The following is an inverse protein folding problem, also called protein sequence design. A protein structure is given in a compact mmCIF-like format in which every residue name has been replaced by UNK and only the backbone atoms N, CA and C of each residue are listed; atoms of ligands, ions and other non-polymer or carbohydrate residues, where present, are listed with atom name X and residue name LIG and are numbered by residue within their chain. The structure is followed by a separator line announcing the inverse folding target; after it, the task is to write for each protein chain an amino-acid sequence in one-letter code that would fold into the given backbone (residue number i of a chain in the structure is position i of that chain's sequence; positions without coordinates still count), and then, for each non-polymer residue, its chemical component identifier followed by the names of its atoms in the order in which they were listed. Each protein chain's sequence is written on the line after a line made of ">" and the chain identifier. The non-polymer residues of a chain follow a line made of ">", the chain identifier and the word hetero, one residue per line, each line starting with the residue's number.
data_IF_715652485712
#
_entry.id   IF_715652485712
#
_cell.length_a   1.000
_cell.length_b   1.000
_cell.length_c   1.000
_cell.angle_alpha   90.00
_cell.angle_beta   90.00
_cell.angle_gamma   90.00
#
_symmetry.space_group_name_H-M   'P 1'
#
loop_
_entity.id
_entity.type
_entity.pdbx_description
1 polymer ?
#
# COMPACT_ATOMS: atom_id res chain seq x y z
N UNK A 1 28.27 36.86 -53.61
CA UNK A 1 28.97 36.07 -54.79
C UNK A 1 30.17 34.91 -53.58
N UNK A 2 29.83 34.05 -53.61
CA UNK A 2 30.05 32.69 -53.04
C UNK A 2 30.13 32.57 -51.71
N UNK A 3 29.63 31.70 -50.96
CA UNK A 3 28.95 30.71 -51.36
C UNK A 3 28.80 29.61 -50.04
N UNK A 4 27.24 29.02 -50.07
CA UNK A 4 26.88 27.97 -48.93
C UNK A 4 28.17 26.66 -48.87
N UNK A 5 28.18 25.96 -47.46
CA UNK A 5 28.41 24.83 -47.65
C UNK A 5 27.63 24.68 -45.92
N UNK A 6 26.62 23.26 -45.92
CA UNK A 6 26.45 22.48 -44.89
C UNK A 6 27.41 21.12 -44.80
N UNK A 7 28.04 20.41 -44.08
CA UNK A 7 28.35 19.28 -44.02
C UNK A 7 27.61 18.10 -43.03
N UNK A 8 27.38 17.15 -43.08
CA UNK A 8 26.78 16.23 -42.31
C UNK A 8 27.43 15.15 -42.40
N UNK A 9 28.05 14.40 -41.64
CA UNK A 9 28.84 12.81 -41.98
C UNK A 9 28.27 11.96 -41.10
N UNK A 10 27.36 10.84 -41.83
CA UNK A 10 26.75 10.10 -41.70
C UNK A 10 27.66 8.82 -41.39
N UNK A 11 27.88 7.80 -40.27
CA UNK A 11 28.73 6.57 -40.39
C UNK A 11 27.57 5.55 -40.38
N UNK A 12 27.27 4.53 -41.08
CA UNK A 12 26.77 2.94 -40.89
C UNK A 12 27.98 2.10 -41.10
N UNK A 13 27.99 1.44 -40.34
CA UNK A 13 28.58 -0.14 -39.88
C UNK A 13 28.40 -1.11 -38.98
N UNK A 14 28.00 -2.71 -39.16
CA UNK A 14 27.63 -3.28 -38.79
C UNK A 14 28.05 -4.30 -37.60
N UNK A 15 27.13 -4.42 -37.24
CA UNK A 15 27.65 -5.61 -35.71
C UNK A 15 26.54 -6.65 -35.67
N UNK A 16 26.88 -8.00 -35.97
CA UNK A 16 25.87 -9.36 -36.18
C UNK A 16 26.45 -10.17 -35.12
N UNK A 17 25.52 -9.98 -34.01
CA UNK A 17 25.61 -11.27 -32.88
C UNK A 17 24.41 -11.36 -32.06
N UNK A 18 24.11 -12.77 -32.61
CA UNK A 18 22.51 -13.01 -32.09
C UNK A 18 22.91 -15.01 -31.10
N UNK A 19 22.64 -13.81 -29.47
CA UNK A 19 22.47 -14.73 -29.15
C UNK A 19 20.90 -15.57 -29.08
N UNK A 20 20.54 -16.58 -29.06
CA UNK A 20 19.53 -17.26 -28.94
C UNK A 20 19.23 -17.44 -27.03
N UNK A 21 18.45 -16.98 -26.59
CA UNK A 21 17.92 -17.12 -25.47
C UNK A 21 16.80 -18.19 -25.44
N UNK A 22 17.11 -18.96 -24.49
CA UNK A 22 15.24 -20.16 -24.55
C UNK A 22 14.99 -20.12 -23.57
N UNK A 23 14.06 -19.15 -23.36
CA UNK A 23 12.91 -19.20 -21.99
C UNK A 23 11.86 -19.86 -21.94
N UNK A 24 12.31 -21.23 -22.32
CA UNK A 24 11.29 -22.28 -22.07
C UNK A 24 11.38 -22.85 -20.79
N UNK A 25 11.67 -22.25 -19.73
CA UNK A 25 11.83 -23.05 -18.14
C UNK A 25 11.55 -21.76 -17.00
N UNK A 26 11.18 -20.76 -17.17
CA UNK A 26 10.70 -19.80 -16.04
C UNK A 26 9.63 -19.73 -15.97
N UNK A 27 8.95 -20.18 -14.81
CA UNK A 27 8.33 -20.25 -13.97
C UNK A 27 7.71 -18.41 -13.25
N UNK A 28 6.48 -18.27 -13.87
CA UNK A 28 6.10 -16.95 -13.40
C UNK A 28 5.40 -16.89 -12.43
N UNK A 29 5.77 -17.74 -11.06
CA UNK A 29 5.53 -17.48 -9.36
C UNK A 29 6.46 -16.78 -8.94
N UNK A 30 7.22 -16.55 -9.03
CA UNK A 30 9.02 -15.76 -8.16
C UNK A 30 9.24 -14.21 -8.94
N UNK A 31 8.18 -13.40 -8.81
CA UNK A 31 8.76 -12.19 -9.32
C UNK A 31 7.60 -10.80 -9.25
N UNK A 32 7.41 -9.89 -8.87
CA UNK A 32 6.46 -8.63 -8.33
C UNK A 32 6.44 -8.17 -10.27
N UNK A 33 5.72 -8.37 -11.02
CA UNK A 33 5.51 -8.26 -12.00
C UNK A 33 6.04 -7.74 -13.58
N UNK A 34 6.47 -8.65 -14.23
CA UNK A 34 7.97 -8.51 -15.57
C UNK A 34 6.17 -8.32 -16.42
N UNK A 35 6.42 -7.25 -17.81
CA UNK A 35 6.52 -7.50 -19.37
C UNK A 35 7.44 -6.72 -19.77
N UNK A 36 7.55 -7.62 -20.96
CA UNK A 36 8.89 -7.64 -22.02
C UNK A 36 7.73 -6.77 -23.09
N UNK A 37 8.37 -6.13 -23.89
CA UNK A 37 8.01 -5.67 -25.44
C UNK A 37 9.58 -6.23 -26.57
N UNK A 38 9.27 -5.35 -27.78
CA UNK A 38 10.74 -5.54 -28.51
C UNK A 38 10.74 -4.53 -29.49
N UNK A 39 11.93 -4.97 -30.10
CA UNK A 39 12.42 -3.32 -31.31
C UNK A 39 11.32 -3.03 -31.82
N UNK A 40 10.21 -3.68 -32.31
CA UNK A 40 9.54 -3.33 -33.25
C UNK A 40 8.15 -2.05 -32.27
N UNK A 41 8.04 -2.37 -31.36
CA UNK A 41 6.91 -1.87 -30.33
C UNK A 41 7.53 -0.24 -29.62
N UNK A 42 8.64 -0.53 -29.93
CA UNK A 42 9.35 0.62 -29.33
C UNK A 42 9.16 1.84 -30.63
N UNK A 43 8.92 1.20 -31.54
CA UNK A 43 9.18 2.73 -32.44
C UNK A 43 7.37 3.02 -33.11
N UNK A 44 6.74 2.44 -32.43
CA UNK A 44 5.14 2.84 -32.83
C UNK A 44 4.71 4.15 -31.41
N UNK A 45 5.43 3.38 -29.80
CA UNK A 45 4.84 4.23 -29.01
C UNK A 45 5.32 5.48 -28.89
N UNK A 46 4.73 7.25 -29.56
CA UNK A 46 5.69 8.10 -29.29
C UNK A 46 5.31 8.87 -28.13
N UNK A 47 5.40 8.23 -27.00
CA UNK A 47 6.07 8.43 -25.65
C UNK A 47 7.09 9.11 -25.94
N UNK A 48 7.79 10.21 -25.60
CA UNK A 48 9.02 11.15 -25.58
C UNK A 48 9.40 10.98 -24.08
N UNK A 49 10.39 9.80 -24.24
CA UNK A 49 11.40 9.72 -22.84
C UNK A 49 10.72 8.80 -21.67
N UNK A 50 10.00 8.06 -22.15
CA UNK A 50 9.37 7.29 -20.78
C UNK A 50 8.90 5.84 -21.74
N UNK A 51 9.28 4.31 -20.80
CA UNK A 51 9.23 3.22 -21.14
C UNK A 51 7.99 2.45 -20.79
N UNK A 52 7.17 2.22 -20.81
CA UNK A 52 5.86 1.26 -19.79
C UNK A 52 5.81 -0.14 -20.35
N UNK A 53 6.14 -1.09 -19.66
CA UNK A 53 5.44 -2.59 -20.38
C UNK A 53 4.00 -2.62 -19.75
N UNK A 54 3.57 -3.28 -20.58
CA UNK A 54 2.01 -4.01 -19.94
C UNK A 54 1.84 -5.27 -20.94
N UNK A 55 1.33 -5.95 -20.00
CA UNK A 55 0.85 -8.44 -19.30
C UNK A 55 -0.36 -9.53 -18.93
N UNK A 56 -1.30 -10.03 -19.23
CA UNK A 56 -2.37 -10.81 -19.30
C UNK A 56 -2.36 -12.16 -18.75
N UNK A 57 -3.04 -12.36 -17.42
CA UNK A 57 -2.86 -13.36 -16.69
C UNK A 57 -3.99 -14.10 -17.52
N UNK A 58 -4.07 -15.41 -18.41
CA UNK A 58 -4.56 -16.46 -18.42
C UNK A 58 -3.55 -17.77 -19.09
N UNK A 59 -4.19 -18.92 -18.57
CA UNK A 59 -4.17 -20.40 -18.29
C UNK A 59 -2.94 -20.39 -17.90
N UNK A 60 -1.48 -19.49 -16.66
CA UNK A 60 -0.87 -19.90 -16.04
C UNK A 60 0.57 -20.01 -17.50
N UNK A 61 0.68 -18.85 -18.15
CA UNK A 61 1.78 -19.08 -18.99
C UNK A 61 1.42 -17.44 -19.87
N UNK A 62 2.63 -17.16 -19.90
CA UNK A 62 2.60 -15.60 -20.92
C UNK A 62 2.50 -16.00 -22.24
N UNK A 63 1.50 -15.34 -22.83
CA UNK A 63 0.89 -15.79 -24.07
C UNK A 63 1.49 -14.06 -25.11
N UNK A 64 2.60 -14.69 -25.28
CA UNK A 64 3.18 -13.46 -26.39
C UNK A 64 2.50 -13.17 -27.52
N UNK A 65 1.21 -12.48 -27.54
CA UNK A 65 0.94 -11.61 -28.75
C UNK A 65 1.93 -11.36 -29.27
N UNK A 66 1.50 -10.80 -30.97
CA UNK A 66 2.12 -9.81 -31.67
C UNK A 66 1.73 -8.53 -31.31
N UNK A 67 1.73 -7.54 -31.17
CA UNK A 67 0.92 -6.44 -31.08
C UNK A 67 0.10 -5.95 -32.25
N UNK A 68 0.57 -6.44 -33.47
CA UNK A 68 -0.54 -6.40 -34.53
C UNK A 68 -1.67 -6.88 -34.56
N UNK A 69 -1.94 -8.56 -33.62
CA UNK A 69 -2.67 -9.13 -33.88
C UNK A 69 -3.34 -8.86 -32.72
N UNK A 70 -3.10 -7.87 -31.57
CA UNK A 70 -3.96 -6.82 -30.06
C UNK A 70 -4.47 -6.07 -30.61
N UNK A 71 -3.50 -5.45 -31.57
CA UNK A 71 -4.42 -4.42 -31.64
C UNK A 71 -5.23 -4.13 -32.95
N UNK A 72 -5.23 -4.79 -33.91
CA UNK A 72 -6.05 -5.31 -35.05
C UNK A 72 -7.50 -6.30 -34.82
N UNK A 73 -7.23 -6.80 -33.80
CA UNK A 73 -8.45 -7.87 -33.66
C UNK A 73 -9.96 -7.67 -33.10
N UNK A 74 -9.84 -6.27 -32.64
CA UNK A 74 -11.23 -5.60 -32.40
C UNK A 74 -11.61 -4.78 -33.58
N UNK A 75 -12.96 -5.04 -34.14
CA UNK A 75 -13.56 -4.19 -34.56
C UNK A 75 -14.40 -3.19 -33.83
N UNK A 76 -15.01 -2.29 -34.56
CA UNK A 76 -15.61 -1.00 -33.33
C UNK A 76 -16.50 -1.47 -33.12
N UNK A 77 -17.38 -2.79 -33.21
CA UNK A 77 -18.59 -3.16 -32.90
C UNK A 77 -18.90 -4.38 -31.49
N UNK A 78 -17.88 -3.96 -30.63
CA UNK A 78 -18.29 -4.82 -29.09
C UNK A 78 -17.86 -3.81 -27.84
N UNK A 79 -18.86 -3.52 -26.92
CA UNK A 79 -18.81 -2.59 -26.15
C UNK A 79 -18.00 -3.27 -24.89
N UNK A 80 -17.43 -4.03 -24.80
CA UNK A 80 -15.89 -4.54 -23.76
C UNK A 80 -14.37 -3.68 -24.11
N UNK A 81 -14.12 -3.06 -23.29
CA UNK A 81 -12.98 -3.00 -23.01
C UNK A 81 -11.84 -3.54 -23.53
N UNK A 82 -11.21 -4.12 -24.19
CA UNK A 82 -10.27 -5.06 -24.08
C UNK A 82 -8.72 -5.15 -22.91
N UNK A 83 -9.23 -4.22 -21.95
CA UNK A 83 -8.19 -4.07 -21.16
C UNK A 83 -8.21 -3.61 -19.58
N UNK A 84 -8.62 -5.26 -19.00
CA UNK A 84 -8.81 -5.45 -17.44
C UNK A 84 -7.76 -6.24 -17.29
N UNK A 85 -7.01 -4.96 -16.70
CA UNK A 85 -5.73 -4.83 -15.63
C UNK A 85 -6.26 -4.95 -14.68
N UNK A 86 -5.39 -5.63 -13.71
CA UNK A 86 -5.94 -5.39 -11.88
C UNK A 86 -4.38 -5.31 -11.43
N UNK A 87 -3.61 -4.48 -11.23
CA UNK A 87 -2.33 -3.86 -10.99
C UNK A 87 -2.02 -2.61 -10.98
N UNK A 88 -1.02 -1.91 -10.93
CA UNK A 88 -0.18 -0.88 -10.73
C UNK A 88 0.66 -0.45 -12.19
N UNK A 89 0.27 0.70 -12.63
CA UNK A 89 1.22 1.10 -13.60
C UNK A 89 2.32 1.95 -13.30
N UNK A 90 3.59 1.56 -13.49
CA UNK A 90 4.49 2.40 -13.15
C UNK A 90 4.49 3.92 -13.99
N UNK A 91 5.02 4.96 -13.35
CA UNK A 91 5.85 6.04 -14.49
C UNK A 91 4.44 6.71 -15.52
N UNK A 92 3.25 6.54 -15.48
CA UNK A 92 2.18 6.94 -16.03
C UNK A 92 2.16 8.63 -16.23
N UNK A 93 1.29 9.26 -16.78
CA UNK A 93 1.16 10.72 -16.83
C UNK A 93 -0.32 10.79 -15.68
N UNK A 94 -0.30 11.69 -14.90
CA UNK A 94 -0.99 12.02 -14.13
C UNK A 94 -2.44 12.39 -14.35
N UNK A 95 -2.68 12.56 -15.68
CA UNK A 95 -3.94 13.10 -16.24
C UNK A 95 -4.63 12.30 -17.01
N UNK A 96 -3.97 10.92 -16.77
CA UNK A 96 -4.71 9.36 -17.78
C UNK A 96 -5.65 8.92 -16.37
N UNK A 97 -5.59 9.05 -14.86
CA UNK A 97 -6.34 8.35 -14.35
C UNK A 97 -7.94 9.00 -14.26
N UNK A 98 -8.89 8.23 -14.23
CA UNK A 98 -10.29 8.71 -14.25
C UNK A 98 -11.27 8.87 -12.91
N UNK A 99 -11.30 8.89 -11.89
CA UNK A 99 -11.31 8.77 -10.49
C UNK A 99 -10.37 8.78 -9.62
N UNK A 100 -10.45 8.95 -8.24
CA UNK A 100 -10.02 8.52 -7.08
C UNK A 100 -10.79 7.53 -6.07
N UNK A 101 -10.27 6.65 -5.76
CA UNK A 101 -10.90 5.93 -4.48
C UNK A 101 -9.89 6.50 -2.96
N UNK A 102 -10.86 6.85 -1.90
CA UNK A 102 -10.29 7.37 -0.84
C UNK A 102 -10.62 6.24 0.08
N UNK A 103 -9.69 5.23 0.53
CA UNK A 103 -9.82 3.76 1.63
C UNK A 103 -9.60 4.82 3.28
N UNK A 104 -10.43 3.81 3.75
CA UNK A 104 -10.20 3.97 5.47
C UNK A 104 -10.18 3.01 6.17
N UNK A 105 -9.19 2.68 6.64
CA UNK A 105 -9.49 1.89 7.72
C UNK A 105 -9.92 1.48 9.47
N UNK A 106 -10.46 0.64 9.42
CA UNK A 106 -11.42 0.78 11.17
C UNK A 106 -10.13 0.15 12.04
N UNK A 107 -9.39 1.04 12.77
CA UNK A 107 -8.20 0.51 14.18
C UNK A 107 -8.34 -0.67 14.92
N UNK A 108 -9.56 -0.81 15.61
CA UNK A 108 -9.97 -1.56 16.36
C UNK A 108 -10.63 -3.14 15.57
N UNK A 109 -10.34 -3.49 14.20
CA UNK A 109 -9.97 -4.42 13.69
C UNK A 109 -8.93 -4.64 12.94
N UNK A 110 -8.23 -3.86 12.42
CA UNK A 110 -7.17 -4.09 11.62
C UNK A 110 -6.14 -4.01 11.88
N UNK A 111 -5.83 -2.96 13.32
CA UNK A 111 -4.44 -3.06 14.21
C UNK A 111 -4.64 -3.89 15.72
N UNK A 112 -3.62 -4.49 15.97
CA UNK A 112 -3.59 -4.69 17.74
C UNK A 112 -3.77 -3.76 18.67
N UNK A 113 -4.30 -4.22 19.88
CA UNK A 113 -5.22 -3.24 20.84
C UNK A 113 -3.76 -2.49 21.66
N UNK A 114 -2.73 -3.17 21.49
CA UNK A 114 -1.00 -2.47 21.74
C UNK A 114 -0.25 -3.20 20.41
N UNK A 115 0.10 -2.02 19.89
CA UNK A 115 1.23 -1.70 18.75
C UNK A 115 2.57 -2.19 19.46
N UNK A 116 3.36 -3.15 19.05
CA UNK A 116 4.48 -3.63 19.17
C UNK A 116 5.60 -3.25 17.82
N UNK A 117 6.20 -1.97 17.78
CA UNK A 117 7.22 -1.73 16.76
C UNK A 117 8.16 -2.90 16.83
N UNK A 118 8.15 -3.53 17.41
CA UNK A 118 9.01 -5.12 16.86
C UNK A 118 8.81 -6.15 16.29
N UNK A 119 7.29 -6.34 16.52
CA UNK A 119 6.40 -7.51 16.08
C UNK A 119 5.51 -6.75 14.70
N UNK A 120 4.72 -6.07 15.42
CA UNK A 120 3.60 -5.53 14.00
C UNK A 120 4.57 -4.32 13.42
N UNK A 121 5.64 -4.72 12.85
CA UNK A 121 6.24 -3.54 12.07
C UNK A 121 5.90 -4.31 10.75
N UNK A 122 5.12 -5.18 10.04
CA UNK A 122 4.49 -5.27 8.67
C UNK A 122 2.62 -5.02 9.10
N UNK A 123 2.61 -4.44 9.89
CA UNK A 123 0.86 -3.75 10.26
C UNK A 123 1.49 -2.35 9.61
N UNK A 124 1.71 -1.71 8.92
CA UNK A 124 2.06 -0.41 8.23
C UNK A 124 1.56 0.99 8.82
N UNK A 125 -0.30 0.14 8.85
CA UNK A 125 -0.56 1.54 8.48
C UNK A 125 -1.20 1.73 10.31
N UNK A 126 -0.57 0.78 11.42
CA UNK A 126 -0.43 0.71 12.93
C UNK A 126 0.81 1.49 13.37
N UNK A 127 -0.32 2.44 14.73
CA UNK A 127 0.97 2.85 15.33
C UNK A 127 0.58 3.21 16.93
N UNK A 128 1.51 3.77 17.70
CA UNK A 128 0.98 3.99 18.95
C UNK A 128 -0.33 4.95 19.19
N UNK A 129 -0.79 5.66 18.21
CA UNK A 129 -2.23 6.78 18.02
C UNK A 129 -2.72 6.13 17.61
N UNK A 130 -3.19 4.19 17.16
CA UNK A 130 -3.63 3.33 17.44
C UNK A 130 -4.17 2.55 18.71
N UNK A 131 -3.30 2.51 19.31
CA UNK A 131 -3.81 1.81 20.97
C UNK A 131 -4.97 1.93 21.87
N UNK A 132 -4.94 1.42 22.49
CA UNK A 132 -6.48 1.28 23.24
C UNK A 132 -6.83 2.69 23.98
N UNK A 133 -7.95 3.36 23.96
CA UNK A 133 -7.79 5.01 24.55
C UNK A 133 -7.22 5.92 23.57
N UNK A 134 -6.80 5.74 22.81
CA UNK A 134 -6.05 6.87 21.37
C UNK A 134 -7.19 7.29 21.22
N UNK A 135 -7.11 8.67 20.27
CA UNK A 135 -7.88 9.55 19.33
C UNK A 135 -8.55 8.71 17.57
N UNK A 136 -7.14 8.26 17.63
CA UNK A 136 -7.29 7.53 16.19
C UNK A 136 -7.85 6.29 16.06
N UNK A 137 -7.68 5.34 17.39
CA UNK A 137 -8.48 4.15 17.27
C UNK A 137 -9.86 4.52 17.15
N UNK A 138 -10.23 5.87 17.65
CA UNK A 138 -11.60 5.92 17.66
C UNK A 138 -12.90 6.09 16.84
N UNK A 139 -12.15 5.80 15.68
CA UNK A 139 -13.07 6.58 14.54
C UNK A 139 -12.06 5.68 13.09
N UNK A 140 -13.02 5.81 11.71
CA UNK A 140 -12.52 5.48 10.60
C UNK A 140 -10.70 6.17 10.44
N UNK A 141 -9.91 5.54 9.51
CA UNK A 141 -8.47 6.53 10.03
C UNK A 141 -8.14 6.45 8.37
N UNK A 142 -7.73 7.68 7.59
CA UNK A 142 -6.96 7.40 6.49
C UNK A 142 -5.90 5.96 6.01
N UNK A 143 -6.64 5.03 5.31
CA UNK A 143 -5.74 4.50 4.55
C UNK A 143 -4.71 5.09 3.00
N UNK A 144 -5.65 5.60 2.25
CA UNK A 144 -4.72 6.06 1.43
C UNK A 144 -5.75 7.05 0.36
N UNK A 145 -5.64 7.49 -0.47
CA UNK A 145 -5.80 8.36 -1.63
C UNK A 145 -5.82 7.86 -2.47
N UNK A 146 -6.34 7.21 -3.70
CA UNK A 146 -5.11 5.92 -4.99
C UNK A 146 -6.17 6.68 -6.41
N UNK A 147 -5.30 7.35 -6.75
CA UNK A 147 -5.32 7.71 -8.62
C UNK A 147 -5.92 6.38 -9.14
N UNK A 148 -7.12 6.09 -9.74
CA UNK A 148 -7.51 5.09 -10.42
C UNK A 148 -7.91 4.80 -11.89
N UNK A 149 -8.01 3.82 -12.79
CA UNK A 149 -8.02 3.80 -14.04
C UNK A 149 -9.40 3.55 -14.06
N UNK A 150 -10.34 4.08 -15.19
CA UNK A 150 -11.45 3.37 -15.63
C UNK A 150 -11.78 3.60 -16.94
N UNK A 151 -12.16 2.79 -17.93
CA UNK A 151 -13.05 3.08 -18.95
C UNK A 151 -14.45 2.23 -19.21
N UNK A 152 -14.95 3.20 -19.64
CA UNK A 152 -16.55 2.43 -19.69
C UNK A 152 -17.59 1.88 -18.10
N UNK A 153 -16.74 2.50 -17.22
CA UNK A 153 -17.02 2.33 -15.83
C UNK A 153 -16.44 1.08 -15.21
N UNK A 154 -15.56 -0.05 -15.95
CA UNK A 154 -14.82 -0.50 -15.41
C UNK A 154 -13.61 -0.34 -14.82
N UNK A 155 -13.35 -0.80 -13.58
CA UNK A 155 -11.75 -0.47 -13.25
C UNK A 155 -10.75 -1.36 -13.85
N UNK A 156 -9.72 -0.75 -14.69
CA UNK A 156 -8.53 -0.96 -15.11
C UNK A 156 -6.80 -0.95 -14.19
N UNK A 157 -7.18 -0.65 -12.83
CA UNK A 157 -5.91 -0.96 -11.85
C UNK A 157 -5.89 0.91 -11.49
N UNK A 158 -4.44 1.14 -11.30
CA UNK A 158 -4.06 2.15 -10.83
C UNK A 158 -2.74 2.90 -11.92
N UNK A 159 -2.51 4.28 -11.94
CA UNK A 159 -1.55 4.42 -11.85
C UNK A 159 -0.55 4.58 -10.81
N UNK A 160 1.04 4.13 -10.49
CA UNK A 160 1.51 4.27 -9.71
C UNK A 160 3.53 5.03 -9.89
N UNK A 161 3.90 5.81 -8.63
CA UNK A 161 5.36 5.72 -9.11
C UNK A 161 5.10 6.80 -10.39
N UNK A 162 4.33 8.18 -10.15
CA UNK A 162 4.25 8.46 -11.57
C UNK A 162 5.65 9.78 -11.64
N UNK A 163 6.09 10.09 -10.23
CA UNK A 163 7.12 11.20 -10.56
C UNK A 163 9.07 10.55 -10.14
N UNK A 164 9.28 10.72 -10.82
CA UNK A 164 11.21 11.03 -10.54
C UNK A 164 11.69 11.98 -9.90
N UNK A 165 10.97 12.95 -9.10
CA UNK A 165 11.23 13.90 -8.53
C UNK A 165 11.99 13.24 -7.05
N UNK A 166 12.84 14.13 -6.40
CA UNK A 166 13.93 13.63 -5.19
C UNK A 166 13.34 12.85 -4.17
N UNK A 167 12.35 11.92 -3.92
CA UNK A 167 11.94 11.35 -3.37
C UNK A 167 12.13 10.08 -4.43
N UNK A 168 13.40 9.37 -5.16
CA UNK A 168 13.02 8.97 -6.77
C UNK A 168 13.43 7.84 -5.92
N UNK A 169 12.47 6.57 -5.81
CA UNK A 169 12.58 4.91 -5.58
C UNK A 169 13.43 4.39 -6.61
N UNK A 170 13.90 5.35 -7.45
CA UNK A 170 15.11 4.81 -8.56
C UNK A 170 15.97 5.41 -8.66
N UNK A 171 16.37 6.29 -7.46
CA UNK A 171 17.60 6.38 -7.21
C UNK A 171 17.92 5.98 -6.14
N UNK A 172 17.35 5.49 -5.14
CA UNK A 172 17.44 4.85 -3.97
C UNK A 172 17.84 2.90 -4.32
N UNK A 173 17.29 2.92 -5.80
CA UNK A 173 18.02 1.16 -6.04
C UNK A 173 19.02 1.34 -7.10
N UNK A 174 18.69 2.54 -8.96
CA UNK A 174 19.29 1.92 -9.55
C UNK A 174 20.60 2.62 -9.73
N UNK A 175 20.71 4.05 -9.31
CA UNK A 175 21.79 4.86 -9.25
C UNK A 175 22.37 4.84 -7.81
N UNK A 176 22.32 4.20 -6.82
CA UNK A 176 22.76 5.08 -5.10
C UNK A 176 23.78 3.57 -4.94
N UNK A 177 23.51 2.37 -5.15
CA UNK A 177 23.51 1.14 -4.40
C UNK A 177 23.33 1.01 -2.98
N UNK A 178 22.10 2.27 -3.23
CA UNK A 178 21.68 2.61 -1.34
C UNK A 178 21.32 1.39 -0.32
N UNK A 179 20.27 0.33 -1.16
CA UNK A 179 20.04 -0.81 -0.71
C UNK A 179 20.87 -1.94 -1.09
N UNK A 180 21.26 -2.70 -0.18
CA UNK A 180 22.55 -3.56 -0.75
C UNK A 180 22.30 -5.29 -1.07
N UNK A 181 21.54 -5.33 -1.51
CA UNK A 181 20.60 -6.31 -2.05
C UNK A 181 21.23 -7.48 -3.07
N UNK A 182 22.09 -8.38 -2.92
CA UNK A 182 22.83 -9.23 -4.16
C UNK A 182 22.28 -10.42 -4.82
N UNK A 183 20.76 -10.24 -4.22
CA UNK A 183 19.51 -11.06 -4.87
C UNK A 183 18.68 -10.44 -5.45
N UNK A 184 18.02 -9.24 -5.23
CA UNK A 184 17.65 -8.14 -5.27
C UNK A 184 18.10 -7.13 -6.73
N UNK A 185 17.51 -7.93 -7.83
CA UNK A 185 17.64 -6.62 -9.04
C UNK A 185 16.24 -5.76 -9.30
N UNK A 186 16.89 -4.90 -9.91
CA UNK A 186 15.60 -3.86 -10.35
C UNK A 186 13.97 -4.52 -10.70
N UNK A 187 14.32 -5.66 -11.63
CA UNK A 187 13.73 -6.21 -12.32
C UNK A 187 12.88 -7.49 -11.21
N UNK A 188 13.09 -7.43 -9.84
CA UNK A 188 12.31 -8.52 -9.26
C UNK A 188 12.17 -7.86 -7.84
N UNK A 189 12.40 -6.55 -7.43
CA UNK A 189 11.99 -6.15 -6.39
C UNK A 189 10.77 -5.27 -5.87
N UNK A 190 10.27 -5.85 -5.23
CA UNK A 190 8.97 -5.74 -4.18
C UNK A 190 9.13 -4.62 -3.28
N UNK A 191 7.50 -3.73 -2.89
CA UNK A 191 7.09 -3.07 -1.81
C UNK A 191 7.71 -3.95 -0.70
N UNK A 192 8.01 -5.12 -0.61
CA UNK A 192 8.74 -5.31 0.87
C UNK A 192 9.64 -5.93 0.63
N UNK A 193 10.71 -5.24 0.19
CA UNK A 193 12.27 -5.28 -0.14
C UNK A 193 12.51 -3.62 -0.21
N UNK A 194 11.50 -2.66 -0.58
CA UNK A 194 11.67 -1.20 -0.37
C UNK A 194 11.86 -0.83 1.23
N UNK A 195 10.45 -1.44 2.24
CA UNK A 195 10.18 -1.33 3.44
C UNK A 195 11.10 -1.74 4.40
N UNK A 196 11.50 -2.94 3.93
CA UNK A 196 12.58 -3.63 4.41
C UNK A 196 14.00 -3.15 4.55
N UNK A 197 14.11 -2.60 3.10
CA UNK A 197 15.77 -1.60 3.46
C UNK A 197 16.08 -0.60 4.21
N UNK A 198 14.42 0.10 4.23
CA UNK A 198 14.52 1.01 4.75
C UNK A 198 14.53 1.28 6.25
N UNK A 199 13.73 0.17 6.67
CA UNK A 199 14.04 -0.38 7.97
C UNK A 199 15.45 -1.25 8.65
N UNK A 200 16.05 -1.78 7.93
CA UNK A 200 17.36 -2.30 8.28
C UNK A 200 18.68 -1.34 8.49
N UNK A 201 18.83 -0.65 7.43
CA UNK A 201 20.03 0.24 6.84
C UNK A 201 19.61 1.33 7.48
N UNK A 202 18.78 1.88 7.96
CA UNK A 202 18.41 2.82 8.26
C UNK A 202 18.56 4.07 7.48
N UNK A 203 18.50 4.13 6.24
CA UNK A 203 18.31 5.14 5.15
C UNK A 203 17.37 5.88 5.52
N UNK A 204 17.98 7.30 5.91
CA UNK A 204 16.48 8.55 5.80
C UNK A 204 16.68 9.58 4.87
N UNK A 205 17.54 9.64 3.93
CA UNK A 205 18.10 10.27 2.96
C UNK A 205 16.58 9.77 1.81
N UNK A 206 15.54 8.54 1.89
CA UNK A 206 14.69 8.36 0.74
C UNK A 206 13.26 8.29 1.60
N UNK A 207 13.36 8.94 2.71
CA UNK A 207 12.44 9.42 3.29
C UNK A 207 11.91 10.81 3.96
N UNK A 208 10.45 11.07 3.60
CA UNK A 208 9.61 12.82 4.16
C UNK A 208 10.62 12.53 5.67
N UNK A 209 11.11 13.53 5.59
CA UNK A 209 10.86 14.05 7.30
C UNK A 209 9.86 14.46 8.00
N UNK A 210 10.25 14.12 9.15
CA UNK A 210 8.81 14.69 10.14
C UNK A 210 8.49 15.78 10.04
N UNK A 211 9.81 16.66 9.70
CA UNK A 211 9.72 18.11 9.64
C UNK A 211 9.32 18.70 8.43
N UNK A 212 9.40 17.62 7.57
CA UNK A 212 8.45 18.50 6.22
C UNK A 212 6.92 18.30 6.54
N UNK A 213 6.34 17.86 7.91
CA UNK A 213 4.86 17.93 7.90
C UNK A 213 4.81 18.94 8.75
N UNK A 214 4.15 20.03 8.82
CA UNK A 214 3.93 20.66 9.66
C UNK A 214 3.06 20.65 11.31
N UNK A 215 3.44 21.09 11.86
CA UNK A 215 2.97 20.78 13.15
C UNK A 215 1.53 20.38 13.33
N UNK A 216 0.60 21.53 13.15
CA UNK A 216 -1.01 21.47 13.21
C UNK A 216 -1.39 20.05 12.07
N UNK A 217 -0.98 19.74 11.25
CA UNK A 217 -1.11 18.32 10.44
C UNK A 217 -0.99 16.99 11.05
N UNK A 218 0.51 17.19 11.67
CA UNK A 218 0.76 16.04 12.77
C UNK A 218 -0.22 15.61 13.72
N UNK A 219 -0.79 17.16 14.78
CA UNK A 219 -1.84 16.75 15.60
C UNK A 219 -3.08 16.21 14.87
N UNK A 220 -3.74 16.35 13.35
CA UNK A 220 -4.41 15.88 13.06
C UNK A 220 -4.27 14.49 12.29
N UNK A 221 -2.89 14.15 11.83
CA UNK A 221 -2.45 12.45 11.57
C UNK A 221 -2.58 11.89 12.74
N UNK A 222 -2.48 12.29 13.92
CA UNK A 222 -2.92 11.23 15.07
C UNK A 222 -3.95 10.67 15.28
N UNK A 223 -4.81 11.45 15.13
CA UNK A 223 -6.24 11.41 14.83
C UNK A 223 -7.43 11.21 13.57
N UNK A 224 -6.56 11.53 12.29
CA UNK A 224 -7.14 11.02 11.62
C UNK A 224 -6.61 10.31 10.38
N UNK A 225 -5.18 9.69 10.46
CA UNK A 225 -4.61 9.37 9.80
C UNK A 225 -2.86 8.15 10.54
N UNK A 226 -3.44 7.75 11.89
CA UNK A 226 -2.85 7.83 12.67
C UNK A 226 -1.16 6.46 11.94
N UNK A 227 -1.55 5.83 11.75
CA UNK A 227 -0.61 5.05 10.58
C UNK A 227 0.86 5.86 10.05
N UNK A 228 -0.03 7.10 9.79
CA UNK A 228 0.93 7.88 8.97
C UNK A 228 2.52 8.28 9.42
N UNK A 229 1.93 8.12 11.26
CA UNK A 229 2.88 8.81 12.28
C UNK A 229 3.34 7.04 12.97
N UNK A 230 4.00 6.30 12.17
CA UNK A 230 4.07 5.01 12.48
C UNK A 230 5.66 4.70 12.44
N UNK A 231 6.56 3.79 12.54
CA UNK A 231 7.95 3.47 12.63
C UNK A 231 8.24 3.99 11.20
N UNK A 232 9.13 5.31 11.40
CA UNK A 232 10.04 5.60 10.39
C UNK A 232 9.36 6.65 9.48
N UNK A 233 8.09 6.94 9.70
CA UNK A 233 6.97 7.07 8.48
C UNK A 233 6.96 7.01 7.50
N UNK A 234 7.46 5.10 8.00
CA UNK A 234 7.45 4.37 6.33
C UNK A 234 5.69 4.58 5.50
N UNK A 235 4.97 4.76 6.42
CA UNK A 235 3.55 4.49 5.45
C UNK A 235 2.76 5.48 4.37
N UNK A 236 3.64 6.80 5.39
CA UNK A 236 2.98 8.08 4.50
C UNK A 236 4.10 8.06 3.46
N UNK A 237 5.30 7.71 3.15
CA UNK A 237 6.14 7.36 2.21
C UNK A 237 5.95 6.47 1.69
N UNK A 238 5.36 4.92 2.12
CA UNK A 238 4.88 4.06 1.05
C UNK A 238 3.56 5.21 0.48
N UNK A 239 2.28 5.69 0.89
CA UNK A 239 1.12 6.25 0.58
C UNK A 239 1.55 7.18 -0.16
N UNK A 240 2.64 7.92 -0.32
CA UNK A 240 2.64 8.82 -0.99
C UNK A 240 3.87 8.89 -2.27
N UNK A 241 4.66 8.20 -2.31
CA UNK A 241 5.78 7.88 -3.15
C UNK A 241 4.93 6.93 -3.99
N UNK A 242 3.96 5.91 -4.19
CA UNK A 242 3.14 4.96 -4.39
C UNK A 242 2.30 5.88 -5.36
N UNK A 243 1.29 6.08 -4.53
CA UNK A 243 0.21 6.88 -5.21
C UNK A 243 -0.07 8.15 -4.80
N UNK A 244 0.33 9.25 -4.09
CA UNK A 244 0.68 10.75 -4.20
C UNK A 244 1.13 11.05 -4.97
N UNK A 245 2.01 11.03 -5.96
CA UNK A 245 2.73 10.95 -6.84
C UNK A 245 1.94 10.71 -8.22
N UNK A 246 1.13 10.45 -8.10
CA UNK A 246 0.12 10.32 -8.88
C UNK A 246 -1.21 10.90 -9.05
N UNK A 247 -1.40 12.03 -8.38
CA UNK A 247 -2.37 12.75 -8.53
C UNK A 247 -1.79 13.92 -8.87
N UNK A 248 -2.49 14.81 -8.89
CA UNK A 248 -2.47 16.15 -9.66
C UNK A 248 -1.17 16.75 -9.39
N UNK A 249 -0.55 17.47 -10.64
CA UNK A 249 0.87 18.31 -10.29
C UNK A 249 0.55 19.29 -8.90
N UNK A 250 -0.16 19.90 -8.62
CA UNK A 250 -0.78 20.69 -7.08
C UNK A 250 -0.03 19.60 -6.07
N UNK A 251 -0.72 18.26 -5.84
CA UNK A 251 0.55 17.44 -5.08
C UNK A 251 1.34 17.03 -4.78
N UNK A 252 1.63 16.96 -6.28
CA UNK A 252 3.21 16.32 -6.45
C UNK A 252 4.79 16.76 -6.28
N UNK A 253 4.61 18.15 -6.42
CA UNK A 253 5.61 18.82 -5.59
C UNK A 253 5.32 19.48 -4.14
N UNK A 254 4.22 19.09 -3.69
CA UNK A 254 4.07 20.24 -2.08
C UNK A 254 3.55 18.39 -0.97
N UNK A 255 3.89 17.94 -0.62
CA UNK A 255 3.38 16.39 0.36
C UNK A 255 2.73 17.56 1.41
N UNK A 256 2.72 18.19 2.03
CA UNK A 256 2.16 19.33 3.08
C UNK A 256 0.83 19.46 2.84
N UNK A 257 0.66 19.80 1.75
CA UNK A 257 -0.42 20.34 0.86
C UNK A 257 -1.57 19.30 0.33
N UNK A 258 -0.90 18.06 0.53
CA UNK A 258 -1.67 16.41 -0.03
C UNK A 258 -2.26 16.13 0.86
N UNK A 259 -0.99 16.21 2.03
CA UNK A 259 -1.88 15.80 3.37
C UNK A 259 -2.57 16.52 3.86
N UNK A 260 -2.30 17.77 4.40
CA UNK A 260 -3.31 18.84 4.39
C UNK A 260 -4.92 18.69 3.74
N UNK A 261 -5.19 18.26 2.64
CA UNK A 261 -5.90 18.25 1.35
C UNK A 261 -6.78 16.49 1.87
N UNK A 262 -5.89 15.63 1.79
CA UNK A 262 -6.26 14.05 2.59
C UNK A 262 -7.08 14.26 3.94
N UNK A 263 -6.30 14.98 4.67
CA UNK A 263 -7.15 15.09 6.30
C UNK A 263 -8.44 16.37 6.29
N UNK A 264 -8.53 16.70 5.56
CA UNK A 264 -10.02 17.39 5.24
C UNK A 264 -11.10 16.67 4.34
N UNK A 265 -10.69 15.66 3.74
CA UNK A 265 -11.23 14.92 3.57
C UNK A 265 -12.04 14.02 4.19
N UNK A 266 -10.88 13.34 5.40
CA UNK A 266 -11.44 12.53 6.06
C UNK A 266 -11.57 13.19 7.39
N UNK A 267 -12.07 14.40 7.72
CA UNK A 267 -12.55 15.04 8.72
C UNK A 267 -13.98 14.94 7.73
N UNK A 268 -14.25 15.43 6.63
CA UNK A 268 -15.38 15.82 6.10
C UNK A 268 -16.22 14.47 6.04
N UNK A 269 -15.50 13.15 5.79
CA UNK A 269 -16.31 12.33 5.96
C UNK A 269 -16.81 11.13 7.28
N UNK A 270 -15.85 11.89 8.54
CA UNK A 270 -15.71 10.96 9.55
C UNK A 270 -16.07 11.74 11.05
N UNK A 271 -16.63 13.31 10.65
CA UNK A 271 -16.77 13.92 11.63
C UNK A 271 -18.36 13.70 12.42
N UNK A 272 -18.82 14.21 13.29
CA UNK A 272 -20.12 13.81 13.67
C UNK A 272 -21.12 14.41 12.59
N UNK A 273 -22.05 13.74 12.73
CA UNK A 273 -23.13 13.99 11.39
C UNK A 273 -22.78 13.86 10.05
N UNK A 274 -21.50 13.63 9.78
CA UNK A 274 -21.17 12.31 8.50
C UNK A 274 -22.06 11.26 8.38
N UNK A 275 -22.56 10.63 7.44
CA UNK A 275 -23.08 9.66 7.00
C UNK A 275 -22.35 8.48 7.62
N UNK A 276 -21.31 8.25 7.20
CA UNK A 276 -20.18 7.82 7.61
C UNK A 276 -20.27 7.38 9.60
N UNK A 277 -19.92 8.51 9.93
CA UNK A 277 -20.05 9.32 11.21
C UNK A 277 -21.19 7.67 11.95
N UNK A 278 -22.77 8.40 11.56
CA UNK A 278 -23.97 8.38 12.03
C UNK A 278 -23.81 6.65 11.67
N UNK A 279 -23.09 5.78 10.36
CA UNK A 279 -23.87 4.65 10.53
C UNK A 279 -22.28 3.44 10.80
N UNK A 280 -21.45 4.14 11.02
CA UNK A 280 -19.91 3.28 11.86
C UNK A 280 -19.92 3.81 12.94
N UNK A 281 -19.02 4.71 13.16
CA UNK A 281 -18.57 5.19 14.60
C UNK A 281 -19.69 5.35 15.64
N UNK A 282 -21.05 5.57 15.26
CA UNK A 282 -22.26 5.43 16.56
C UNK A 282 -22.70 3.71 16.85
N UNK A 283 -22.56 2.50 15.86
CA UNK A 283 -22.82 1.47 15.77
C UNK A 283 -21.57 0.50 16.22
N UNK A 284 -20.37 1.03 16.68
CA UNK A 284 -19.18 0.58 17.24
C UNK A 284 -19.94 -0.16 18.19
N UNK A 285 -19.71 -1.77 18.36
CA UNK A 285 -20.39 -2.49 18.99
C UNK A 285 -21.58 -3.26 18.54
N UNK A 286 -21.57 -3.10 17.72
CA UNK A 286 -23.09 -3.86 17.17
C UNK A 286 -22.76 -4.45 15.93
N UNK A 287 -23.78 -5.44 15.15
CA UNK A 287 -23.85 -5.97 14.17
C UNK A 287 -24.95 -5.04 13.13
N UNK A 288 -24.17 -4.66 12.11
CA UNK A 288 -25.40 -4.01 11.36
C UNK A 288 -25.63 -4.92 9.85
N UNK A 289 -26.66 -5.27 9.37
CA UNK A 289 -27.01 -5.57 8.04
C UNK A 289 -26.00 -4.73 6.86
N UNK A 290 -25.31 -5.77 6.07
CA UNK A 290 -24.71 -5.01 4.50
C UNK A 290 -25.35 -4.53 3.69
N UNK A 291 -26.76 -4.76 3.64
CA UNK A 291 -27.20 -3.83 2.57
C UNK A 291 -27.52 -2.85 3.16
N UNK A 292 -28.44 -2.61 4.30
CA UNK A 292 -28.33 -0.87 5.08
C UNK A 292 -27.46 -0.58 5.10
N UNK A 293 -26.38 -1.00 5.37
CA UNK A 293 -25.08 0.17 5.54
C UNK A 293 -24.60 0.57 4.36
N UNK A 294 -24.87 -0.45 3.07
CA UNK A 294 -24.14 0.20 1.58
C UNK A 294 -25.26 1.06 1.31
N UNK A 295 -26.65 0.53 1.65
CA UNK A 295 -27.44 1.97 1.20
C UNK A 295 -27.90 2.98 2.38
N UNK A 296 -27.64 3.23 3.78
CA UNK A 296 -27.22 4.27 4.03
C UNK A 296 -25.63 4.80 3.64
N UNK A 297 -24.61 4.17 3.66
CA UNK A 297 -23.82 5.07 2.64
C UNK A 297 -23.70 5.34 0.98
N UNK A 298 -24.91 5.34 0.64
CA UNK A 298 -25.29 6.16 -0.18
C UNK A 298 -25.16 5.25 -1.84
N UNK A 299 -24.99 3.60 -1.72
CA UNK A 299 -23.75 3.11 -2.52
C UNK A 299 -22.70 3.76 -2.90
N UNK A 300 -22.13 4.75 -2.68
CA UNK A 300 -20.81 5.23 -2.83
C UNK A 300 -19.51 4.75 -2.47
N UNK A 301 -19.90 3.75 -1.35
CA UNK A 301 -18.96 2.77 -0.55
C UNK A 301 -19.04 1.58 -0.70
N UNK A 302 -17.78 1.10 -1.20
CA UNK A 302 -17.31 -0.50 -0.78
C UNK A 302 -16.91 -0.42 0.87
N UNK A 303 -17.31 -1.79 1.28
CA UNK A 303 -17.24 -2.37 2.36
C UNK A 303 -16.54 -3.49 2.44
N UNK A 304 -15.02 -3.29 3.18
CA UNK A 304 -14.34 -4.46 3.38
C UNK A 304 -14.32 -5.16 4.73
N UNK A 305 -14.21 -6.64 4.67
CA UNK A 305 -14.23 -7.12 6.23
C UNK A 305 -13.70 -8.26 6.45
N UNK A 306 -13.23 -8.78 7.32
CA UNK A 306 -12.13 -9.85 7.34
C UNK A 306 -13.30 -11.16 7.34
N UNK A 307 -11.99 -12.28 7.59
CA UNK A 307 -13.00 -13.91 7.87
C UNK A 307 -13.71 -13.77 8.67
N UNK A 308 -14.14 -13.23 9.44
CA UNK A 308 -15.01 -13.16 10.74
C UNK A 308 -16.59 -11.75 10.56
N UNK A 309 -16.71 -11.52 9.20
CA UNK A 309 -17.20 -10.00 9.22
C UNK A 309 -17.31 -9.28 9.69
N UNK A 310 -16.22 -8.78 10.12
CA UNK A 310 -15.94 -7.86 11.01
C UNK A 310 -15.37 -6.53 10.10
N UNK A 311 -15.98 -5.12 10.06
CA UNK A 311 -15.70 -4.35 9.29
C UNK A 311 -14.05 -3.94 9.06
N UNK A 312 -13.14 -4.24 8.21
CA UNK A 312 -11.76 -3.66 8.26
C UNK A 312 -11.45 -2.38 7.59
N UNK A 313 -12.51 -1.83 6.43
CA UNK A 313 -12.18 -0.76 5.67
C UNK A 313 -13.19 -0.27 4.99
N UNK A 314 -13.58 1.31 4.57
CA UNK A 314 -14.29 1.77 3.79
C UNK A 314 -13.95 2.35 2.69
N UNK A 315 -13.80 2.10 1.14
CA UNK A 315 -13.65 2.64 0.44
C UNK A 315 -14.51 3.42 -0.27
N UNK A 316 -14.27 5.02 -0.56
CA UNK A 316 -15.40 5.65 -1.46
C UNK A 316 -14.57 6.32 -2.57
N UNK A 317 -15.57 5.82 -3.72
CA UNK A 317 -15.11 6.54 -5.22
C UNK A 317 -15.62 8.47 -4.76
N UNK A 318 -14.25 8.79 -6.01
CA UNK A 318 -14.66 10.82 -5.99
C UNK A 318 -13.65 11.04 -7.47
N UNK A 319 -14.50 11.55 -8.22
CA UNK A 319 -14.56 12.47 -9.28
C UNK A 319 -13.36 12.87 -9.45
N UNK A 320 -12.38 13.10 -10.39
CA UNK A 320 -11.46 13.51 -10.96
C UNK A 320 -11.79 15.16 -11.66
N UNK A 321 -11.20 16.21 -10.91
CA UNK A 321 -11.99 17.56 -11.52
C UNK A 321 -10.84 17.48 -12.90
N UNK A 322 -11.49 17.67 -14.23
CA UNK A 322 -10.47 17.77 -15.17
C UNK A 322 -9.63 19.11 -15.46
N UNK A 323 -9.50 19.85 -14.21
CA UNK A 323 -9.02 21.32 -14.54
C UNK A 323 -7.88 21.05 -13.85
N UNK A 324 -8.24 20.89 -12.25
CA UNK A 324 -7.01 20.62 -11.03
C UNK A 324 -6.65 19.30 -10.80
N UNK A 325 -7.28 18.32 -11.67
CA UNK A 325 -6.59 16.86 -11.39
C UNK A 325 -7.11 16.38 -10.15
N UNK A 326 -7.79 17.63 -8.90
CA UNK A 326 -7.97 17.22 -7.91
C UNK A 326 -9.10 16.41 -7.50
N UNK A 327 -9.38 15.43 -6.27
CA UNK A 327 -10.71 15.18 -6.12
C UNK A 327 -12.08 16.22 -6.14
N UNK A 328 -13.41 15.78 -6.80
CA UNK A 328 -14.02 16.92 -6.92
C UNK A 328 -15.54 16.55 -5.96
N UNK A 329 -16.19 15.06 -6.01
CA UNK A 329 -17.66 14.88 -5.27
C UNK A 329 -17.42 13.38 -5.57
N UNK A 330 -17.62 12.71 -4.23
CA UNK A 330 -18.54 11.35 -4.08
C UNK A 330 -19.50 10.86 -5.50
N UNK A 331 -18.84 9.78 -5.58
CA UNK A 331 -19.62 8.98 -6.67
C UNK A 331 -20.15 7.60 -6.31
N UNK A 332 -21.13 7.03 -7.13
CA UNK A 332 -20.93 5.07 -7.01
C UNK A 332 -19.70 4.67 -7.35
N UNK A 333 -19.35 4.09 -6.93
CA UNK A 333 -17.95 3.29 -6.89
C UNK A 333 -18.17 2.63 -8.61
N UNK A 334 -17.30 2.32 -9.52
CA UNK A 334 -17.31 1.45 -10.65
C UNK A 334 -17.57 0.18 -10.57
N UNK A 335 -18.57 -0.85 -11.01
CA UNK A 335 -18.57 -2.11 -10.32
C UNK A 335 -17.50 -3.15 -10.50
N UNK A 336 -16.73 -2.89 -11.78
CA UNK A 336 -15.52 -3.56 -11.14
C UNK A 336 -14.76 -3.13 -10.09
N UNK A 337 -14.49 -2.11 -9.66
CA UNK A 337 -13.82 -1.56 -8.46
C UNK A 337 -14.81 -2.28 -7.02
N UNK A 338 -15.81 -2.47 -7.08
CA UNK A 338 -16.74 -3.44 -5.93
C UNK A 338 -16.45 -4.32 -6.35
N UNK A 339 -16.68 -5.36 -7.29
CA UNK A 339 -16.31 -6.42 -7.52
C UNK A 339 -14.77 -7.18 -6.98
N UNK A 340 -13.80 -6.17 -7.52
CA UNK A 340 -12.66 -6.75 -7.02
C UNK A 340 -12.10 -6.29 -5.35
N UNK A 341 -12.38 -5.14 -4.72
CA UNK A 341 -12.62 -4.70 -3.69
C UNK A 341 -13.60 -5.57 -2.21
N UNK A 342 -14.63 -5.38 -2.72
CA UNK A 342 -15.91 -5.63 -1.65
C UNK A 342 -15.49 -6.92 -1.00
N UNK A 343 -14.41 -6.82 0.09
CA UNK A 343 -14.63 -8.43 0.89
C UNK A 343 -15.75 -9.30 1.98
N UNK A 344 -16.71 -8.08 2.11
CA UNK A 344 -17.75 -8.31 2.77
C UNK A 344 -19.06 -9.16 2.25
N UNK A 345 -19.03 -8.97 1.23
CA UNK A 345 -19.87 -9.13 -0.34
C UNK A 345 -19.23 -10.53 -0.55
N UNK A 346 -17.97 -10.81 -1.23
CA UNK A 346 -16.99 -12.04 -1.61
C UNK A 346 -17.32 -13.21 -0.28
N UNK A 347 -17.04 -12.52 1.04
CA UNK A 347 -17.58 -13.42 2.53
C UNK A 347 -18.49 -14.20 2.90
N UNK A 348 -19.47 -13.38 1.65
CA UNK A 348 -21.21 -13.93 2.26
C UNK A 348 -22.01 -13.17 3.90
N UNK A 349 -21.03 -12.25 3.65
CA UNK A 349 -22.05 -11.40 4.75
C UNK A 349 -22.97 -10.89 5.02
N UNK A 350 -23.98 -11.58 5.87
CA UNK A 350 -25.04 -11.12 5.66
C UNK A 350 -25.21 -9.49 6.90
N UNK A 351 -24.24 -9.92 7.43
CA UNK A 351 -23.86 -8.82 8.86
C UNK A 351 -23.22 -8.26 8.91
N UNK A 352 -22.21 -7.48 9.22
CA UNK A 352 -20.90 -7.10 9.49
C UNK A 352 -20.70 -6.22 11.11
N UNK A 353 -20.22 -7.04 11.70
CA UNK A 353 -19.90 -6.45 12.74
C UNK A 353 -19.06 -5.68 12.70
N UNK A 354 -18.96 -4.57 14.06
CA UNK A 354 -18.07 -3.01 13.92
C UNK A 354 -17.37 -3.03 15.32
N UNK A 355 -16.09 -3.97 15.62
CA UNK A 355 -15.61 -3.82 16.70
C UNK A 355 -15.50 -2.63 17.34
N UNK A 356 -15.99 -3.08 19.33
CA UNK A 356 -15.92 -1.37 19.97
C UNK A 356 -14.37 -1.28 19.83
N UNK A 357 -14.46 -0.08 20.29
CA UNK A 357 -13.27 1.54 20.49
C UNK A 357 -12.11 -0.10 21.51
N UNK A 358 -12.47 -0.10 22.87
CA UNK A 358 -12.19 -0.87 23.89
C UNK A 358 -12.36 -2.56 23.74
N UNK A 359 -12.86 -3.45 22.81
CA UNK A 359 -13.37 -4.43 22.99
C UNK A 359 -12.06 -5.92 22.87
N UNK A 360 -11.22 -5.12 23.05
CA UNK A 360 -10.14 -6.15 24.00
C UNK A 360 -10.75 -6.14 24.91
N UNK A 361 -10.80 -7.56 25.02
CA UNK A 361 -11.23 -8.12 26.95
C UNK A 361 -10.26 -7.35 27.84
N UNK A 362 -10.69 -7.33 28.97
CA UNK A 362 -9.80 -7.61 30.11
C UNK A 362 -9.38 -9.05 29.71
N UNK A 363 -8.42 -9.06 29.51
CA UNK A 363 -7.70 -10.54 29.77
C UNK A 363 -7.21 -10.83 30.98
N UNK A 364 -8.10 -11.25 31.83
CA UNK A 364 -8.09 -10.77 33.36
C UNK A 364 -7.08 -11.29 33.87
N UNK A 365 -6.30 -10.48 34.38
CA UNK A 365 -4.95 -10.77 35.13
C UNK A 365 -5.11 -12.38 35.86
N UNK A 366 -6.26 -12.75 36.15
CA UNK A 366 -6.80 -14.10 36.60
C UNK A 366 -6.31 -15.29 35.29
N UNK A 367 -6.07 -14.72 33.95
CA UNK A 367 -6.03 -15.69 32.73
C UNK A 367 -4.07 -15.70 32.63
N UNK A 368 -3.81 -15.01 33.15
CA UNK A 368 -2.30 -15.05 32.79
C UNK A 368 -1.47 -14.65 34.26
N UNK A 369 -2.53 -14.99 35.74
CA UNK A 369 -1.78 -15.82 36.40
C UNK A 369 -0.83 -16.89 36.37
N UNK A 370 0.54 -17.05 36.16
CA UNK A 370 1.39 -17.77 36.10
C UNK A 370 1.41 -18.75 37.27
N UNK A 371 0.62 -20.18 37.22
CA UNK A 371 -0.01 -20.55 38.12
C UNK A 371 0.71 -20.90 39.06
N UNK A 372 0.68 -21.05 40.52
CA UNK A 372 1.62 -21.00 42.15
C UNK A 372 2.34 -22.46 41.45
N UNK A 373 2.15 -23.27 39.90
CA UNK A 373 3.48 -24.25 40.24
C UNK A 373 4.62 -23.83 39.39
N UNK A 374 4.11 -22.64 38.65
CA UNK A 374 5.08 -22.31 37.96
C UNK A 374 6.44 -21.12 38.59
N UNK A 375 5.74 -20.42 39.44
CA UNK A 375 6.53 -19.27 39.74
C UNK A 375 7.66 -20.30 41.43
N UNK A 376 6.72 -21.42 41.83
CA UNK A 376 7.37 -21.97 42.81
C UNK A 376 8.41 -23.42 41.66
N UNK A 377 7.93 -24.17 40.69
CA UNK A 377 9.23 -25.00 39.55
C UNK A 377 10.36 -23.56 39.26
N UNK A 378 10.40 -22.45 39.28
CA UNK A 378 11.21 -21.05 38.85
C UNK A 378 12.54 -21.13 40.28
N UNK A 379 11.28 -20.97 41.16
CA UNK A 379 12.22 -21.07 42.66
C UNK A 379 12.89 -22.10 43.11
N UNK A 380 12.23 -23.62 42.63
CA UNK A 380 13.23 -24.94 42.59
C UNK A 380 14.26 -25.00 41.76
N UNK A 381 14.35 -24.25 40.64
CA UNK A 381 15.17 -24.19 39.91
C UNK A 381 16.63 -23.35 40.38
N UNK A 382 16.07 -22.17 40.75
CA UNK A 382 17.04 -21.54 41.09
C UNK A 382 17.53 -21.55 42.63
N UNK A 383 16.75 -22.09 43.30
CA UNK A 383 17.37 -23.02 44.77
C UNK A 383 18.40 -24.15 44.18
N UNK A 384 18.15 -24.86 43.11
CA UNK A 384 18.98 -26.03 42.33
C UNK A 384 20.12 -25.73 42.14
N UNK A 385 20.42 -24.40 41.18
CA UNK A 385 21.52 -24.27 40.53
C UNK A 385 22.31 -23.45 41.72
N UNK A 386 21.97 -22.28 42.79
CA UNK A 386 22.37 -22.05 43.93
C UNK A 386 22.90 -22.87 44.60
N UNK A 387 22.24 -24.15 45.23
CA UNK A 387 22.74 -25.39 45.55
C UNK A 387 23.96 -26.03 45.13
N UNK A 388 23.94 -26.08 43.89
CA UNK A 388 25.13 -27.00 43.38
C UNK A 388 26.18 -26.06 43.04
N UNK A 389 25.77 -24.39 42.70
CA UNK A 389 27.43 -23.59 43.30
C UNK A 389 27.96 -23.34 44.48
N UNK A 390 26.82 -23.84 45.93
CA UNK A 390 27.16 -24.16 47.23
C UNK A 390 28.10 -24.75 47.26
N UNK A 391 27.61 -25.75 46.77
CA UNK A 391 28.39 -27.20 47.26
C UNK A 391 30.05 -27.24 46.28
N UNK A 392 29.81 -26.60 45.69
CA UNK A 392 31.16 -26.49 44.23
C UNK A 392 32.14 -25.46 44.82
N UNK A 393 31.80 -24.58 45.38
CA UNK A 393 32.58 -23.49 45.79
C UNK A 393 33.12 -24.30 47.75
N UNK A 394 32.49 -24.62 48.63
CA UNK A 394 32.70 -25.47 49.90
C UNK A 394 33.74 -26.82 49.42
N UNK A 395 33.43 -27.43 47.86
CA UNK A 395 34.45 -28.41 48.03
C UNK A 395 35.47 -28.23 47.48
N UNK A 396 35.57 -26.82 46.93
CA UNK A 396 37.12 -26.36 46.39
C UNK A 396 37.66 -26.16 47.71
N UNK A 397 36.98 -25.05 48.48
CA UNK A 397 37.26 -24.93 49.82
C UNK A 397 38.06 -26.29 50.67
N UNK A 398 37.48 -26.82 50.87
CA UNK A 398 37.75 -28.29 51.15
C UNK A 398 39.25 -29.02 50.89
N UNK A 399 39.33 -28.44 49.64
CA UNK A 399 41.13 -28.92 49.09
C UNK A 399 42.49 -27.98 49.69
N UNK A 400 41.88 -26.95 50.35
CA UNK A 400 42.83 -25.87 50.35
C UNK A 400 42.60 -25.97 52.55
N UNK A 401 42.65 -26.92 52.66
CA UNK A 401 42.84 -27.18 54.38
C UNK A 401 43.22 -28.32 54.66
#
# INVERSE_FOLDING_TARGET
>A
MILFNRLFIVFYCIGYYSAQFNFSNYHCLDGPNFWCLNDTTESLCNFTNKTIGLCGYSNKRCQVKTGDNFCKSSPPAQEQSPFEFNGGLTGVDDNLFSYYILDLYWPPSSCPPIYNETIDFLSYFCSPYTDVNQPGRERLALHGLWPTFSTNGNYQGWPQFCVSTHYDWSKCHIDGNLCSWTNSTKDNFTQVDYEYCLSVENRQECLINATDILLPEQERLKILAPGYLGVRNLFINHEWTKHGSCCSLIFQHNISYYLAYMLDLVDMVTRPGSLTYEYIQRNAGEKVDLNYLIAALNQTAIINCNSKCELEEIAMCMNRDHHTGLPKRFIECPPGARNTSDSCKKAQCEYVFIPLRNQYRQISTDDYYFSPVWTTLLSIIILSILFKYLILFFGACYQFI
#
